data_IF_869866614177
#
_entry.id   IF_869866614177
#
_cell.length_a   1.000
_cell.length_b   1.000
_cell.length_c   1.000
_cell.angle_alpha   90.00
_cell.angle_beta   90.00
_cell.angle_gamma   90.00
#
_symmetry.space_group_name_H-M   'P 1'
#
loop_
_entity.id
_entity.type
_entity.pdbx_description
1 polymer ?
#
# COMPACT_ATOMS: atom_id res chain seq x y z
N UNK A 1 -10.38 -22.08 -11.73
CA UNK A 1 -10.61 -20.15 -11.75
C UNK A 1 -11.31 -19.75 -10.45
N UNK A 2 -12.56 -20.32 -10.23
CA UNK A 2 -13.29 -19.47 -9.20
C UNK A 2 -12.89 -20.57 -7.94
N UNK A 3 -12.80 -22.34 -8.04
CA UNK A 3 -12.25 -22.52 -6.83
C UNK A 3 -11.00 -21.85 -6.42
N UNK A 4 -10.05 -21.89 -6.95
CA UNK A 4 -8.75 -21.42 -6.50
C UNK A 4 -8.98 -19.79 -5.79
N UNK A 5 -10.02 -18.94 -6.82
CA UNK A 5 -10.30 -17.62 -5.72
C UNK A 5 -10.69 -17.92 -4.63
N UNK A 6 -11.67 -18.92 -4.55
CA UNK A 6 -12.59 -19.07 -2.79
C UNK A 6 -11.33 -19.97 -2.11
N UNK A 7 -10.66 -20.45 -2.51
CA UNK A 7 -10.15 -21.57 -1.84
C UNK A 7 -8.20 -20.32 -1.27
N UNK A 8 -8.14 -19.75 -1.82
CA UNK A 8 -6.60 -19.26 -1.71
C UNK A 8 -6.94 -17.55 -1.50
N UNK A 9 -8.35 -17.03 -1.00
CA UNK A 9 -8.85 -15.56 -0.78
C UNK A 9 -8.00 -14.55 -1.61
N UNK A 10 -8.02 -14.90 -2.66
CA UNK A 10 -7.81 -14.35 -3.68
C UNK A 10 -8.93 -12.91 -3.85
N UNK A 11 -8.35 -11.48 -4.40
CA UNK A 11 -9.16 -10.21 -4.23
C UNK A 11 -9.73 -10.35 -6.15
N UNK A 12 -8.77 -10.79 -6.86
CA UNK A 12 -8.82 -10.48 -8.27
C UNK A 12 -8.16 -11.50 -8.86
N UNK A 13 -8.66 -12.58 -9.89
CA UNK A 13 -7.77 -13.14 -10.97
C UNK A 13 -8.12 -12.65 -12.39
N UNK A 14 -6.89 -11.58 -12.81
CA UNK A 14 -6.81 -11.50 -14.30
C UNK A 14 -6.59 -12.24 -15.33
N UNK A 15 -6.96 -13.17 -16.84
CA UNK A 15 -6.06 -13.74 -17.14
C UNK A 15 -6.20 -13.36 -18.47
N UNK A 16 -4.78 -12.73 -18.98
CA UNK A 16 -5.08 -11.72 -20.19
C UNK A 16 -3.93 -11.91 -20.80
N UNK A 17 -3.29 -12.75 -22.20
CA UNK A 17 -4.61 -13.17 -23.19
C UNK A 17 -4.82 -14.66 -22.29
N UNK A 18 -6.02 -14.91 -22.42
CA UNK A 18 -6.55 -16.52 -22.48
C UNK A 18 -6.75 -17.01 -23.73
N UNK A 19 -5.86 -17.91 -24.22
CA UNK A 19 -5.65 -18.18 -25.94
C UNK A 19 -6.32 -19.66 -25.71
N UNK A 20 -6.53 -19.89 -27.25
CA UNK A 20 -6.76 -21.26 -27.90
C UNK A 20 -5.51 -21.88 -28.39
N UNK A 21 -5.02 -22.75 -27.82
CA UNK A 21 -3.54 -23.29 -29.17
C UNK A 21 -4.04 -24.27 -30.20
N UNK A 22 -3.11 -24.36 -31.31
CA UNK A 22 -3.14 -24.66 -32.54
C UNK A 22 -3.65 -26.28 -32.63
N UNK A 23 -3.67 -27.33 -31.46
CA UNK A 23 -4.63 -28.15 -31.21
C UNK A 23 -5.50 -28.06 -30.37
N UNK A 24 -6.28 -26.87 -29.90
CA UNK A 24 -7.53 -26.46 -29.56
C UNK A 24 -7.58 -26.33 -28.44
N UNK A 25 -6.96 -26.30 -27.31
CA UNK A 25 -6.16 -26.25 -25.87
C UNK A 25 -7.17 -24.92 -25.67
N UNK A 26 -7.58 -24.99 -24.48
CA UNK A 26 -7.63 -23.40 -23.86
C UNK A 26 -6.62 -23.19 -22.31
N UNK A 27 -5.59 -22.05 -22.47
CA UNK A 27 -4.55 -21.63 -22.02
C UNK A 27 -4.61 -20.10 -21.72
N UNK A 28 -4.17 -20.38 -20.14
CA UNK A 28 -3.84 -19.17 -19.79
C UNK A 28 -2.08 -18.46 -20.23
N UNK A 29 -2.17 -17.71 -20.81
CA UNK A 29 -0.72 -17.09 -21.64
C UNK A 29 -0.19 -16.60 -20.36
N UNK A 30 -1.08 -15.23 -19.82
CA UNK A 30 -0.37 -14.40 -19.06
C UNK A 30 -1.63 -14.50 -17.70
N UNK A 31 -1.54 -14.20 -16.33
CA UNK A 31 -2.37 -13.68 -15.68
C UNK A 31 -1.74 -12.89 -14.62
N UNK A 32 -2.88 -11.92 -13.64
CA UNK A 32 -2.64 -11.36 -12.80
C UNK A 32 -3.51 -11.53 -11.61
N UNK A 33 -2.73 -12.11 -10.60
CA UNK A 33 -3.67 -12.69 -9.61
C UNK A 33 -3.31 -11.76 -8.33
N UNK A 34 -4.51 -11.05 -7.80
CA UNK A 34 -4.28 -10.49 -6.15
C UNK A 34 -4.77 -10.70 -4.93
N UNK A 35 -4.29 -11.09 -4.17
CA UNK A 35 -4.43 -11.75 -3.04
C UNK A 35 -4.84 -10.84 -1.46
N UNK A 36 -6.32 -10.64 -1.20
CA UNK A 36 -6.59 -10.79 -0.06
C UNK A 36 -5.32 -10.48 1.22
N UNK A 37 -4.40 -9.55 0.86
CA UNK A 37 -3.58 -9.55 2.32
C UNK A 37 -3.84 -9.54 3.85
N UNK A 38 -5.34 -9.34 3.65
CA UNK A 38 -5.75 -9.65 5.46
C UNK A 38 -6.07 -10.75 5.59
N UNK A 39 -6.07 -12.16 4.83
CA UNK A 39 -5.98 -13.44 4.93
C UNK A 39 -4.66 -13.89 4.70
N UNK A 40 -3.39 -13.40 4.71
CA UNK A 40 -2.32 -13.71 4.70
C UNK A 40 -1.94 -14.67 5.86
N UNK A 41 -2.67 -14.30 6.72
CA UNK A 41 -1.93 -15.00 8.10
C UNK A 41 -2.20 -16.19 8.14
N UNK A 42 -3.02 -17.16 7.19
CA UNK A 42 -4.05 -18.67 6.72
C UNK A 42 -3.26 -19.34 5.55
N UNK A 43 -2.45 -18.28 4.71
CA UNK A 43 -1.69 -18.52 3.70
C UNK A 43 0.18 -18.96 3.23
N UNK A 44 0.41 -19.24 4.47
CA UNK A 44 2.16 -19.13 4.87
C UNK A 44 2.98 -19.99 3.51
N UNK A 45 1.88 -20.48 2.66
CA UNK A 45 2.21 -21.12 0.97
C UNK A 45 2.77 -19.53 0.02
N UNK A 46 1.21 -18.62 0.48
CA UNK A 46 1.36 -17.41 -0.74
C UNK A 46 2.58 -16.01 0.52
N UNK A 47 2.91 -16.51 1.30
CA UNK A 47 3.53 -15.35 2.11
C UNK A 47 5.12 -15.80 1.67
N UNK A 48 4.91 -17.25 1.26
CA UNK A 48 6.89 -17.39 0.99
C UNK A 48 6.96 -17.09 -0.48
N UNK A 49 5.88 -16.33 -1.08
CA UNK A 49 5.92 -15.72 -2.97
C UNK A 49 6.15 -15.09 -2.92
N UNK A 50 5.91 -13.77 -1.47
CA UNK A 50 6.19 -12.47 -2.10
C UNK A 50 7.69 -12.07 -2.30
N UNK A 51 8.06 -11.20 -3.18
CA UNK A 51 8.84 -10.69 -3.40
C UNK A 51 9.06 -8.89 -2.69
N UNK A 52 9.54 -8.32 -2.47
CA UNK A 52 9.74 -6.90 -1.98
C UNK A 52 10.84 -6.31 -3.14
N UNK A 53 11.19 -7.09 -4.08
CA UNK A 53 11.65 -5.87 -4.98
C UNK A 53 10.90 -5.52 -5.79
N UNK A 54 9.34 -5.94 -5.72
CA UNK A 54 8.55 -5.19 -6.86
C UNK A 54 7.78 -4.25 -6.04
N UNK A 55 7.80 -3.91 -4.38
CA UNK A 55 7.41 -3.53 -3.77
C UNK A 55 8.01 -1.80 -3.15
N UNK A 56 7.07 -0.28 -2.98
CA UNK A 56 7.98 0.59 -2.68
C UNK A 56 8.72 0.56 -1.79
N UNK A 57 9.80 0.70 -1.68
CA UNK A 57 10.73 -0.18 0.20
C UNK A 57 10.67 0.80 1.11
N UNK A 58 9.63 2.25 0.91
CA UNK A 58 9.12 3.20 2.21
C UNK A 58 7.96 2.42 2.40
N UNK A 59 6.65 2.61 1.34
CA UNK A 59 5.30 1.59 2.22
C UNK A 59 6.25 0.29 3.15
N UNK A 60 6.95 -0.96 1.94
CA UNK A 60 7.28 -1.58 2.96
C UNK A 60 8.28 -1.68 4.15
N UNK A 61 8.93 -0.76 4.30
CA UNK A 61 9.37 -0.33 5.63
C UNK A 61 8.24 0.15 6.41
N UNK A 62 7.38 1.22 6.10
CA UNK A 62 6.14 1.47 6.71
C UNK A 62 5.42 0.59 7.60
N UNK A 63 5.20 -0.56 6.47
CA UNK A 63 4.24 -1.94 6.81
C UNK A 63 5.26 -2.28 7.87
N UNK A 64 6.18 -2.68 8.50
CA UNK A 64 6.78 -3.39 9.33
C UNK A 64 6.83 -2.81 10.75
N UNK A 65 6.27 -1.31 10.61
CA UNK A 65 5.87 -0.72 11.73
C UNK A 65 4.41 -0.53 12.24
N UNK A 66 3.99 -1.30 11.54
CA UNK A 66 2.48 -1.15 11.17
C UNK A 66 1.88 -0.07 10.71
N UNK A 67 2.52 0.56 9.98
CA UNK A 67 2.02 2.23 9.60
C UNK A 67 1.40 1.83 8.28
N UNK A 68 0.26 2.49 7.47
CA UNK A 68 -0.03 3.00 6.29
C UNK A 68 0.39 4.04 5.46
N UNK A 69 1.62 3.68 4.63
CA UNK A 69 2.36 4.78 4.07
C UNK A 69 2.06 4.41 2.18
N UNK A 70 1.74 5.59 2.14
CA UNK A 70 1.75 5.91 0.45
C UNK A 70 2.68 7.53 0.17
N UNK A 71 3.41 6.41 -1.02
CA UNK A 71 4.72 7.58 -1.78
C UNK A 71 3.85 8.75 -2.41
N UNK A 72 3.41 10.07 -2.50
CA UNK A 72 3.05 10.77 -3.45
C UNK A 72 3.86 11.88 -3.79
N UNK A 73 3.99 12.74 -5.14
CA UNK A 73 4.99 13.54 -5.61
C UNK A 73 5.26 15.35 -4.83
N UNK A 74 4.82 15.13 -3.81
CA UNK A 74 4.19 16.56 -3.32
C UNK A 74 5.78 17.12 -2.44
N UNK A 75 5.60 18.45 -1.42
CA UNK A 75 6.82 18.52 -1.00
C UNK A 75 6.33 18.92 0.98
N UNK A 76 4.69 18.58 1.17
CA UNK A 76 4.15 18.86 2.54
C UNK A 76 3.91 17.13 2.86
N UNK A 77 4.97 17.12 4.04
CA UNK A 77 4.68 15.68 4.72
C UNK A 77 3.40 15.90 5.39
N UNK A 78 2.60 15.30 5.41
CA UNK A 78 1.49 14.48 5.96
C UNK A 78 1.52 13.13 6.93
N UNK A 79 1.15 13.46 8.60
CA UNK A 79 1.17 12.17 9.22
C UNK A 79 0.24 12.41 10.18
N UNK A 80 -0.84 12.14 10.19
CA UNK A 80 -2.31 11.68 10.73
C UNK A 80 -2.80 10.41 10.97
N UNK A 81 -3.55 10.50 11.93
CA UNK A 81 -4.39 9.57 12.93
C UNK A 81 -5.93 8.64 12.45
N UNK A 82 -5.76 7.72 11.61
CA UNK A 82 -7.05 7.35 10.78
C UNK A 82 -6.99 7.72 8.90
N UNK A 83 -7.21 6.78 8.18
CA UNK A 83 -7.10 6.95 7.03
C UNK A 83 -8.28 7.81 6.32
N UNK A 84 -9.50 8.02 7.03
CA UNK A 84 -10.22 9.03 6.60
C UNK A 84 -9.66 10.48 6.49
N UNK A 85 -9.28 10.55 8.09
CA UNK A 85 -8.87 11.74 8.30
C UNK A 85 -6.98 12.40 7.44
N UNK A 86 -6.58 11.37 7.26
CA UNK A 86 -5.15 11.27 6.08
C UNK A 86 -5.95 11.89 5.11
N UNK A 87 -6.83 11.28 4.32
CA UNK A 87 -7.18 11.95 3.01
C UNK A 87 -7.82 13.01 3.40
N UNK A 88 -7.98 13.57 4.43
CA UNK A 88 -9.02 14.65 4.39
C UNK A 88 -7.95 16.12 4.60
N UNK A 89 -7.19 15.45 5.23
CA UNK A 89 -5.99 16.70 5.59
C UNK A 89 -5.28 16.46 4.24
N UNK A 90 -5.01 15.55 2.96
CA UNK A 90 -4.19 16.13 1.73
C UNK A 90 -4.96 16.69 0.84
N UNK A 91 -6.60 16.74 1.16
CA UNK A 91 -7.31 17.12 -0.01
C UNK A 91 -7.61 18.77 0.35
N UNK A 92 -6.90 19.11 1.97
CA UNK A 92 -7.04 19.95 2.48
C UNK A 92 -6.35 21.30 2.05
N UNK A 93 -4.87 20.33 2.18
CA UNK A 93 -3.69 21.06 1.75
C UNK A 93 -3.42 20.94 0.09
N UNK A 94 -3.94 20.35 -0.64
CA UNK A 94 -3.99 20.42 -2.55
C UNK A 94 -4.97 21.82 -2.36
N UNK A 95 -6.13 21.68 -1.61
CA UNK A 95 -7.16 22.59 -1.78
C UNK A 95 -6.52 24.39 -1.44
N UNK A 96 -5.52 24.17 -0.82
CA UNK A 96 -4.93 25.47 -0.83
C UNK A 96 -3.55 25.76 -1.12
N UNK A 97 -3.43 25.04 -2.34
CA UNK A 97 -2.72 24.90 -2.68
C UNK A 97 -0.89 24.73 -2.97
N UNK A 98 -1.19 23.35 -1.64
CA UNK A 98 0.12 23.10 -1.49
C UNK A 98 0.01 21.46 -2.03
N UNK A 99 1.10 20.79 -2.03
CA UNK A 99 1.30 19.67 -2.72
C UNK A 99 1.35 18.53 -1.29
N UNK A 100 0.32 17.47 -1.61
CA UNK A 100 0.98 16.48 -0.49
C UNK A 100 2.09 15.69 -0.67
N UNK A 101 2.83 15.50 -0.28
CA UNK A 101 4.25 14.66 -0.51
C UNK A 101 4.18 12.92 0.03
N UNK A 102 2.79 12.99 0.76
CA UNK A 102 2.42 11.14 1.21
C UNK A 102 1.08 11.44 1.95
N UNK A 103 0.87 9.96 2.07
CA UNK A 103 -0.40 9.60 2.91
C UNK A 103 0.09 9.27 3.54
N UNK A 104 -0.09 8.93 5.42
CA UNK A 104 0.64 7.98 6.40
C UNK A 104 -0.48 8.41 7.35
N UNK A 105 -0.98 7.34 7.83
CA UNK A 105 -2.28 6.96 8.72
C UNK A 105 -1.08 6.51 9.80
N UNK A 106 -1.07 6.70 11.29
CA UNK A 106 -0.88 6.32 12.43
C UNK A 106 -0.74 5.28 13.42
N UNK A 107 -2.42 5.44 12.74
CA UNK A 107 -3.89 4.81 14.34
C UNK A 107 -4.10 5.01 14.90
N UNK A 108 -5.01 5.22 15.86
CA UNK A 108 -5.53 5.85 17.14
C UNK A 108 -4.75 5.60 18.16
N UNK A 109 -3.58 4.56 18.21
CA UNK A 109 -2.83 4.07 19.47
C UNK A 109 -1.06 4.65 19.08
N UNK A 110 -1.00 5.99 18.46
CA UNK A 110 0.06 6.14 18.29
C UNK A 110 1.36 6.18 19.25
N UNK A 111 2.42 5.73 19.06
CA UNK A 111 3.44 5.56 20.26
C UNK A 111 4.77 6.44 19.70
N UNK A 112 5.41 6.45 21.18
CA UNK A 112 6.41 7.63 20.43
C UNK A 112 7.36 6.61 19.49
N UNK A 113 7.35 5.25 19.65
CA UNK A 113 8.25 4.61 18.04
C UNK A 113 7.58 4.75 17.50
N UNK A 114 6.39 4.40 17.00
CA UNK A 114 5.56 4.69 16.02
C UNK A 114 5.76 6.19 15.18
N UNK A 115 5.51 7.25 16.07
CA UNK A 115 5.93 8.58 15.80
C UNK A 115 7.00 8.55 15.10
N UNK A 116 8.31 7.93 15.49
CA UNK A 116 9.46 8.25 15.60
C UNK A 116 9.76 7.88 13.87
N UNK A 117 9.30 6.63 13.89
CA UNK A 117 9.61 5.64 12.27
C UNK A 117 8.93 6.90 11.41
N UNK A 118 7.65 7.17 11.58
CA UNK A 118 6.66 7.97 10.85
C UNK A 118 7.47 9.05 10.64
N UNK A 119 8.25 9.86 11.15
CA UNK A 119 9.52 11.02 11.07
C UNK A 119 9.85 10.19 9.90
N UNK A 120 10.91 9.51 10.37
CA UNK A 120 12.05 8.95 9.70
C UNK A 120 11.56 8.77 8.04
N UNK A 121 10.48 8.13 7.83
CA UNK A 121 10.11 7.71 6.71
C UNK A 121 9.48 9.11 5.92
N UNK A 122 9.16 9.81 6.36
CA UNK A 122 8.72 11.51 5.68
C UNK A 122 9.72 12.14 5.59
N UNK A 123 10.91 12.12 6.17
CA UNK A 123 12.27 12.99 5.84
C UNK A 123 13.21 12.24 5.19
N UNK A 124 13.04 10.97 4.49
CA UNK A 124 13.75 10.41 3.85
C UNK A 124 13.39 10.97 2.07
N UNK A 125 12.46 11.69 2.68
CA UNK A 125 12.28 12.72 1.44
C UNK A 125 12.84 13.65 1.16
N UNK A 126 13.81 13.98 0.62
CA UNK A 126 14.47 15.14 -0.38
C UNK A 126 13.48 16.28 -0.74
N UNK A 127 12.51 16.20 -1.30
CA UNK A 127 11.54 17.13 -1.44
C UNK A 127 10.44 17.54 -0.62
N UNK A 128 10.62 17.00 0.53
CA UNK A 128 9.45 17.10 1.71
C UNK A 128 10.37 18.19 2.49
N UNK A 129 9.27 19.60 2.85
CA UNK A 129 9.75 20.80 3.05
C UNK A 129 9.01 21.33 4.03
N UNK A 130 8.05 20.92 4.49
CA UNK A 130 7.25 20.77 5.82
C UNK A 130 6.42 19.90 6.07
N UNK A 131 6.79 19.33 7.53
CA UNK A 131 5.60 18.30 7.69
C UNK A 131 4.37 18.83 8.75
N UNK A 132 3.30 18.56 8.05
CA UNK A 132 2.24 18.63 8.79
C UNK A 132 1.46 17.35 9.78
N UNK A 133 1.45 17.60 11.26
CA UNK A 133 1.04 16.25 11.92
C UNK A 133 -0.35 17.12 12.28
N UNK A 134 -1.59 15.88 12.18
CA UNK A 134 -2.91 16.93 12.47
C UNK A 134 -3.44 15.34 13.05
N UNK A 135 -3.61 15.40 14.19
CA UNK A 135 -3.96 14.38 15.46
C UNK A 135 -5.18 14.77 16.45
N UNK A 136 -6.07 13.41 16.17
CA UNK A 136 -7.26 14.44 16.57
C UNK A 136 -7.71 13.17 17.95
#
# INVERSE_FOLDING_TARGET
>A
LYRLYMAKDVSLIEINPLIVTGDGQLMALDAKINIDSNALYRHQDLVALRDPSQEDEKEAAAAQHDLNYITLDGSIGCMVNGAGLAMATMDMVKLHGGDPANFLDVGGGATAERVTEAFKLILSDAKVKTVLVNIF
#
